data_IF_837262249650
#
_entry.id   IF_837262249650
#
_cell.length_a   1.000
_cell.length_b   1.000
_cell.length_c   1.000
_cell.angle_alpha   90.00
_cell.angle_beta   90.00
_cell.angle_gamma   90.00
#
_symmetry.space_group_name_H-M   'P 1'
#
loop_
_entity.id
_entity.type
_entity.pdbx_description
1 polymer ?
#
# COMPACT_ATOMS: atom_id res chain seq x y z
N UNK A 1 26.43 -5.57 72.53
CA UNK A 1 25.23 -6.01 71.19
C UNK A 1 25.87 -5.58 69.90
N UNK A 2 25.67 -6.05 68.58
CA UNK A 2 25.78 -6.23 67.19
C UNK A 2 27.38 -5.35 67.29
N UNK A 3 28.13 -5.83 66.03
CA UNK A 3 28.38 -6.28 65.22
C UNK A 3 27.77 -5.54 63.67
N UNK A 4 28.74 -5.21 62.72
CA UNK A 4 29.84 -5.61 62.09
C UNK A 4 30.10 -3.99 60.69
N UNK A 5 31.02 -4.40 60.19
CA UNK A 5 32.55 -4.81 60.09
C UNK A 5 33.69 -3.78 59.59
N UNK A 6 34.65 -4.20 59.33
CA UNK A 6 35.99 -3.94 57.71
C UNK A 6 36.30 -4.38 57.13
N UNK A 7 36.07 -3.93 56.23
CA UNK A 7 36.81 -4.97 54.62
C UNK A 7 37.12 -3.85 53.08
N UNK A 8 38.66 -4.02 53.76
CA UNK A 8 39.73 -3.30 52.69
C UNK A 8 39.71 -4.74 51.54
N UNK A 9 40.21 -4.52 50.68
CA UNK A 9 40.42 -5.67 49.70
C UNK A 9 42.12 -6.51 49.65
N UNK A 10 42.32 -7.00 49.15
CA UNK A 10 43.39 -7.92 49.22
C UNK A 10 43.37 -9.84 49.12
N UNK A 11 43.60 -9.83 48.26
CA UNK A 11 44.18 -11.30 48.06
C UNK A 11 45.90 -12.01 48.41
N UNK A 12 45.89 -13.35 49.26
CA UNK A 12 46.98 -14.03 48.21
C UNK A 12 46.23 -15.70 48.78
N UNK A 13 46.43 -16.69 48.33
CA UNK A 13 47.35 -17.22 46.86
C UNK A 13 48.21 -18.26 48.03
N UNK A 14 49.00 -19.59 48.11
CA UNK A 14 48.72 -20.84 47.27
C UNK A 14 47.73 -21.29 47.70
N UNK A 15 48.08 -22.77 47.74
CA UNK A 15 48.59 -23.66 47.25
C UNK A 15 47.93 -25.21 47.02
N UNK A 16 48.18 -26.58 46.46
CA UNK A 16 48.20 -27.64 46.38
C UNK A 16 46.50 -28.28 46.16
N UNK A 17 46.30 -29.06 45.37
CA UNK A 17 47.48 -30.09 44.66
C UNK A 17 47.14 -30.40 43.14
N UNK A 18 47.76 -30.68 42.02
CA UNK A 18 47.81 -31.36 40.79
C UNK A 18 48.55 -32.64 40.97
N UNK A 19 47.93 -33.30 40.00
CA UNK A 19 47.46 -33.10 38.72
C UNK A 19 46.55 -34.15 38.27
N UNK A 20 46.23 -34.69 37.31
CA UNK A 20 47.06 -34.68 36.04
C UNK A 20 45.81 -34.59 34.82
N UNK A 21 46.69 -33.75 33.80
CA UNK A 21 46.28 -33.72 32.14
C UNK A 21 45.56 -34.18 31.67
N UNK A 22 44.74 -33.84 30.85
CA UNK A 22 44.54 -34.44 29.44
C UNK A 22 44.18 -33.32 28.90
N UNK A 23 45.11 -32.33 27.51
CA UNK A 23 44.62 -31.03 26.60
C UNK A 23 43.98 -31.78 25.86
N UNK A 24 42.80 -30.84 25.43
CA UNK A 24 42.55 -30.42 24.06
C UNK A 24 41.73 -28.94 24.39
N UNK A 25 41.81 -27.72 23.71
CA UNK A 25 40.84 -27.07 23.24
C UNK A 25 39.22 -26.73 23.95
N UNK A 26 38.83 -25.35 24.84
CA UNK A 26 37.92 -24.88 24.45
C UNK A 26 38.24 -23.17 24.14
N UNK A 27 37.28 -22.55 24.20
CA UNK A 27 35.96 -22.44 24.13
C UNK A 27 35.15 -21.78 22.81
N UNK A 28 34.02 -21.75 22.95
CA UNK A 28 32.66 -20.95 22.59
C UNK A 28 31.50 -21.67 23.11
N UNK A 29 30.73 -20.51 23.62
CA UNK A 29 29.10 -20.46 24.13
C UNK A 29 28.70 -18.99 23.46
N UNK A 30 27.49 -18.58 23.53
CA UNK A 30 26.44 -19.49 24.19
C UNK A 30 25.12 -19.41 22.84
N UNK A 31 24.18 -19.91 23.39
CA UNK A 31 22.64 -19.64 23.27
C UNK A 31 22.23 -19.68 21.50
N UNK A 32 22.14 -20.87 20.56
CA UNK A 32 21.44 -21.33 20.25
C UNK A 32 19.73 -21.43 20.36
N UNK A 33 19.13 -19.96 20.37
CA UNK A 33 17.82 -20.38 20.88
C UNK A 33 17.23 -20.80 18.87
N UNK A 34 16.18 -21.90 19.54
CA UNK A 34 15.56 -22.38 18.42
C UNK A 34 14.26 -21.20 18.06
N UNK A 35 14.54 -20.49 17.21
CA UNK A 35 13.40 -19.60 17.08
C UNK A 35 12.70 -20.47 16.63
N UNK A 36 11.56 -20.52 16.52
CA UNK A 36 10.22 -21.44 16.01
C UNK A 36 9.93 -20.86 14.35
N UNK A 37 9.78 -21.68 13.30
CA UNK A 37 9.48 -21.07 12.40
C UNK A 37 8.24 -21.09 12.43
N UNK A 38 7.30 -20.20 12.81
CA UNK A 38 6.31 -19.62 12.47
C UNK A 38 5.57 -20.38 10.87
N UNK A 39 4.44 -21.20 10.42
CA UNK A 39 4.38 -21.61 9.73
C UNK A 39 3.75 -20.58 8.33
N UNK A 40 4.09 -20.19 7.90
CA UNK A 40 4.63 -19.69 6.57
C UNK A 40 3.32 -19.86 5.83
N UNK A 41 1.81 -19.06 5.81
CA UNK A 41 0.78 -19.43 5.33
C UNK A 41 0.62 -19.49 3.81
N UNK A 42 0.15 -20.27 3.09
CA UNK A 42 -0.50 -20.21 1.84
C UNK A 42 -0.35 -18.81 1.17
N UNK A 43 0.36 -17.98 0.69
CA UNK A 43 0.18 -16.93 0.46
C UNK A 43 -0.97 -16.90 -1.18
N UNK A 44 -1.69 -15.86 -1.03
CA UNK A 44 -3.30 -15.97 -2.55
C UNK A 44 -1.85 -15.50 -3.22
N UNK A 45 -2.20 -16.14 -4.67
CA UNK A 45 -1.76 -15.42 -5.91
C UNK A 45 -1.84 -14.15 -6.26
N UNK A 46 -1.27 -13.39 -6.38
CA UNK A 46 -1.52 -12.18 -6.55
C UNK A 46 -1.89 -11.09 -5.61
N UNK A 47 -1.15 -11.22 -4.11
CA UNK A 47 -1.09 -10.32 -3.35
C UNK A 47 -0.05 -9.37 -3.85
N UNK A 48 -0.39 -7.63 -3.51
CA UNK A 48 0.69 -7.03 -3.78
C UNK A 48 1.35 -6.44 -2.48
N UNK A 49 2.78 -7.31 -2.62
CA UNK A 49 3.73 -6.88 -1.22
C UNK A 49 4.31 -5.28 -1.12
N UNK A 50 3.98 -4.73 -0.67
CA UNK A 50 4.45 -2.97 0.67
C UNK A 50 5.77 -3.73 1.26
N UNK A 51 7.25 -3.33 0.73
CA UNK A 51 8.01 -3.46 1.34
C UNK A 51 8.89 -2.21 2.23
N UNK A 52 8.74 -1.89 3.14
CA UNK A 52 9.51 -1.11 3.90
C UNK A 52 10.54 -0.77 4.81
N UNK A 53 10.90 -0.10 5.43
CA UNK A 53 12.01 -0.64 6.11
C UNK A 53 11.50 -0.40 7.91
N UNK A 54 10.04 -0.48 8.10
CA UNK A 54 9.42 -0.95 9.34
C UNK A 54 8.51 -2.13 8.97
N UNK A 55 8.80 -3.07 8.14
CA UNK A 55 8.08 -4.66 7.65
C UNK A 55 7.85 -4.69 6.52
N UNK A 56 6.60 -5.41 6.03
CA UNK A 56 6.01 -5.70 4.81
C UNK A 56 4.55 -5.51 5.35
N UNK A 57 3.82 -4.92 4.74
CA UNK A 57 2.57 -5.30 4.58
C UNK A 57 1.80 -5.62 3.08
N UNK A 58 0.36 -6.31 3.40
CA UNK A 58 0.27 -6.91 2.32
C UNK A 58 -1.36 -6.16 1.88
N UNK A 59 -1.47 -6.21 0.04
CA UNK A 59 -3.01 -6.22 -0.64
C UNK A 59 -3.32 -6.48 -1.48
N UNK A 60 -4.31 -6.63 -1.48
CA UNK A 60 -5.17 -7.53 -3.20
C UNK A 60 -4.78 -6.93 -4.29
N UNK A 61 -4.39 -5.89 -4.40
CA UNK A 61 -4.06 -4.99 -5.71
C UNK A 61 -3.62 -3.66 -5.57
N UNK A 62 -3.30 -2.73 -6.48
CA UNK A 62 -2.82 -1.63 -6.95
C UNK A 62 -4.07 -1.14 -7.85
N UNK A 63 -4.96 -0.16 -7.01
CA UNK A 63 -5.99 0.22 -8.14
C UNK A 63 -6.11 1.19 -8.89
N UNK A 64 -6.37 1.21 -10.20
CA UNK A 64 -6.49 2.56 -10.72
C UNK A 64 -8.24 2.56 -10.60
N UNK A 65 -8.78 3.71 -9.59
CA UNK A 65 -9.50 4.00 -10.07
C UNK A 65 -10.26 4.97 -10.91
N UNK A 66 -11.15 5.09 -11.83
CA UNK A 66 -11.28 5.96 -12.81
C UNK A 66 -12.63 6.64 -12.80
N UNK A 67 -12.79 7.82 -12.44
CA UNK A 67 -14.53 8.44 -12.45
C UNK A 67 -14.85 8.78 -13.46
N UNK A 68 -15.59 8.91 -14.34
CA UNK A 68 -16.38 9.55 -15.03
C UNK A 68 -17.45 9.94 -14.70
N UNK A 69 -17.90 11.95 -15.38
CA UNK A 69 -18.64 12.26 -15.21
C UNK A 69 -19.90 12.61 -16.53
N UNK A 70 -20.69 12.68 -16.32
CA UNK A 70 -21.67 13.67 -17.80
C UNK A 70 -20.46 14.36 -19.09
N UNK A 71 -21.14 14.02 -20.14
CA UNK A 71 -20.80 14.48 -21.58
C UNK A 71 -19.35 13.70 -21.65
N UNK A 72 -18.50 14.64 -22.72
CA UNK A 72 -17.64 13.72 -23.63
C UNK A 72 -16.20 14.06 -22.65
N UNK A 73 -16.33 14.80 -21.28
CA UNK A 73 -14.71 14.94 -20.17
C UNK A 73 -14.12 13.44 -20.52
N UNK A 74 -13.26 13.11 -20.19
CA UNK A 74 -12.13 12.18 -19.83
C UNK A 74 -12.07 12.00 -18.26
N UNK A 75 -12.24 10.46 -17.80
CA UNK A 75 -12.01 10.43 -16.60
C UNK A 75 -11.29 11.33 -15.47
N UNK A 76 -11.44 11.87 -14.62
CA UNK A 76 -10.26 11.73 -13.27
C UNK A 76 -9.64 10.14 -13.07
N UNK A 77 -8.75 10.43 -13.03
CA UNK A 77 -7.60 8.86 -13.06
C UNK A 77 -6.92 9.26 -11.57
N UNK A 78 -7.25 8.27 -10.48
CA UNK A 78 -6.70 8.50 -9.10
C UNK A 78 -5.88 6.52 -9.00
N UNK A 79 -4.69 6.46 -8.73
CA UNK A 79 -3.75 5.42 -8.58
C UNK A 79 -3.92 5.56 -6.77
N UNK A 80 -4.66 4.05 -6.42
CA UNK A 80 -4.88 4.10 -4.92
C UNK A 80 -4.10 2.42 -4.21
N UNK A 81 -3.29 2.30 -3.55
CA UNK A 81 -2.87 0.97 -2.12
C UNK A 81 -3.16 1.11 -1.22
N UNK A 82 -3.46 0.32 -0.52
CA UNK A 82 -3.66 0.48 1.12
C UNK A 82 -3.39 -1.02 1.27
N UNK A 83 -2.37 -1.42 2.19
CA UNK A 83 -2.11 -2.22 2.78
C UNK A 83 -1.72 -2.47 4.35
N UNK A 84 -2.03 -3.99 4.91
CA UNK A 84 -2.26 -3.94 6.24
C UNK A 84 -1.23 -5.00 6.38
N UNK A 85 -0.41 -4.46 7.62
CA UNK A 85 0.68 -5.93 7.82
C UNK A 85 0.03 -6.70 9.50
N UNK A 86 0.64 -7.96 9.63
CA UNK A 86 0.09 -8.71 10.80
C UNK A 86 0.07 -8.11 11.73
N UNK A 87 0.70 -6.95 12.48
CA UNK A 87 0.58 -6.65 13.65
C UNK A 87 -0.67 -5.49 13.38
N UNK A 88 -1.65 -4.92 12.42
CA UNK A 88 -2.13 -4.30 12.48
C UNK A 88 -2.60 -3.38 12.02
N UNK A 89 -0.73 -2.51 11.91
CA UNK A 89 -0.24 -1.41 11.27
C UNK A 89 -1.24 -1.26 9.75
N UNK A 90 -1.33 -0.30 8.80
CA UNK A 90 -1.64 -0.02 7.31
C UNK A 90 -1.04 1.10 7.29
N UNK A 91 -0.17 0.55 5.83
CA UNK A 91 0.34 1.67 4.85
C UNK A 91 -0.40 2.07 3.74
N UNK A 92 -0.38 3.11 2.96
CA UNK A 92 -1.34 3.32 2.06
C UNK A 92 -0.45 4.13 1.32
N UNK A 93 -0.62 4.67 -0.11
CA UNK A 93 -0.26 5.75 -1.43
C UNK A 93 -1.21 5.99 -2.19
N UNK A 94 -1.75 7.49 -2.42
CA UNK A 94 -3.04 7.94 -3.01
C UNK A 94 -1.98 8.69 -4.16
N UNK A 95 -2.18 8.61 -5.78
CA UNK A 95 -1.89 9.41 -6.47
C UNK A 95 -2.78 9.73 -7.73
N UNK A 96 -3.24 11.10 -7.86
CA UNK A 96 -3.97 11.22 -8.75
C UNK A 96 -3.15 11.75 -10.33
N UNK A 97 -3.60 10.65 -11.35
CA UNK A 97 -2.90 10.65 -11.99
C UNK A 97 -3.45 11.53 -13.76
N UNK A 98 -2.79 11.97 -14.26
CA UNK A 98 -2.94 12.78 -16.27
C UNK A 98 -3.86 11.30 -16.58
N UNK A 99 -5.06 12.06 -17.17
CA UNK A 99 -6.05 11.46 -18.15
C UNK A 99 -5.14 10.40 -19.07
N UNK A 100 -3.83 11.09 -19.58
CA UNK A 100 -3.11 10.06 -20.69
C UNK A 100 -2.37 9.10 -20.12
N UNK A 101 -2.37 8.74 -18.16
CA UNK A 101 -1.66 7.45 -17.73
C UNK A 101 -1.73 6.01 -18.39
N UNK A 102 -3.08 6.00 -18.91
CA UNK A 102 -3.53 4.72 -19.55
C UNK A 102 -2.85 4.58 -20.98
N UNK A 103 -2.28 5.49 -21.23
CA UNK A 103 -1.06 5.55 -22.84
C UNK A 103 -0.06 5.32 -22.06
N UNK A 104 0.84 6.38 -21.43
CA UNK A 104 1.90 6.44 -20.69
C UNK A 104 2.64 5.19 -19.97
N UNK A 105 1.69 4.57 -19.36
CA UNK A 105 1.95 3.40 -18.36
C UNK A 105 2.97 4.33 -17.03
N UNK A 106 3.07 5.33 -17.06
CA UNK A 106 4.51 5.91 -16.02
C UNK A 106 3.67 7.06 -15.42
N UNK A 107 3.93 7.32 -14.17
CA UNK A 107 4.15 8.79 -13.34
C UNK A 107 4.72 8.73 -12.27
N UNK A 108 5.22 9.98 -12.05
CA UNK A 108 5.69 10.54 -10.78
C UNK A 108 5.03 11.93 -10.30
N UNK A 109 5.14 11.62 -8.54
CA UNK A 109 4.44 12.54 -7.93
C UNK A 109 4.90 13.00 -7.20
N UNK A 110 4.79 14.27 -6.55
CA UNK A 110 5.48 14.89 -5.23
C UNK A 110 4.77 14.63 -4.14
N UNK A 111 5.41 14.10 -2.85
CA UNK A 111 4.50 13.92 -1.48
C UNK A 111 4.22 15.18 -1.16
N UNK A 112 3.04 15.18 -0.58
CA UNK A 112 2.57 16.24 0.55
C UNK A 112 1.18 15.94 1.17
N UNK A 113 1.73 16.65 2.36
CA UNK A 113 -0.16 16.97 2.91
C UNK A 113 -0.71 17.43 2.43
N UNK A 114 -1.05 18.49 1.98
CA UNK A 114 -1.97 19.36 1.02
C UNK A 114 -3.15 18.90 0.28
N UNK A 115 -3.99 19.48 -0.04
CA UNK A 115 -5.18 18.80 -0.75
C UNK A 115 -4.57 18.30 -2.48
N UNK A 116 -4.60 16.82 -3.09
CA UNK A 116 -3.70 16.11 -4.04
C UNK A 116 -4.48 16.41 -5.38
N UNK A 117 -3.73 16.54 -5.90
CA UNK A 117 -3.86 17.01 -7.63
C UNK A 117 -2.86 16.52 -8.61
N UNK A 118 -3.07 16.56 -9.74
CA UNK A 118 -1.85 15.64 -10.62
C UNK A 118 -0.69 16.27 -10.55
N UNK A 119 0.38 15.26 -10.48
CA UNK A 119 1.67 15.19 -9.79
C UNK A 119 1.98 15.83 -8.29
N UNK A 120 1.12 15.52 -7.45
CA UNK A 120 1.27 15.79 -6.01
C UNK A 120 0.58 13.86 -5.79
N UNK A 121 1.18 13.77 -4.51
CA UNK A 121 0.40 12.03 -3.91
C UNK A 121 0.62 12.19 -2.19
N UNK A 122 -0.02 11.36 -1.45
CA UNK A 122 -0.13 11.28 0.03
C UNK A 122 0.74 9.89 0.09
N UNK A 123 1.55 9.72 0.85
CA UNK A 123 1.49 8.32 1.56
C UNK A 123 1.25 8.40 2.91
N UNK A 124 0.60 7.80 3.85
CA UNK A 124 0.83 7.39 5.48
C UNK A 124 0.71 6.20 5.85
N UNK A 125 0.95 6.34 7.15
CA UNK A 125 1.58 4.82 7.88
C UNK A 125 0.88 5.09 8.83
N UNK A 126 -0.28 3.90 9.50
CA UNK A 126 -1.38 4.23 10.75
C UNK A 126 -0.73 2.75 11.47
N UNK A 127 -0.72 3.35 12.82
CA UNK A 127 -0.76 2.72 13.80
C UNK A 127 -2.27 1.49 14.38
N UNK A 128 -2.05 0.62 14.94
CA UNK A 128 -3.03 -0.19 15.62
C UNK A 128 -3.57 0.64 16.41
N UNK A 129 -3.21 1.72 16.93
CA UNK A 129 -3.75 2.74 18.00
C UNK A 129 -4.44 3.69 17.07
N UNK A 130 -4.05 3.91 15.92
CA UNK A 130 -4.68 4.73 14.74
C UNK A 130 -4.39 6.45 15.14
N UNK A 131 -2.50 6.33 15.48
CA UNK A 131 -2.15 7.31 15.22
C UNK A 131 -1.68 7.37 14.08
N UNK A 132 -1.79 7.98 13.67
CA UNK A 132 -1.27 8.31 11.36
C UNK A 132 -0.16 9.43 11.74
N UNK A 133 1.00 8.76 10.85
CA UNK A 133 1.98 9.70 9.91
C UNK A 133 1.89 9.93 8.59
N UNK A 134 2.02 10.79 8.04
CA UNK A 134 2.06 11.50 6.45
C UNK A 134 3.43 12.13 6.24
N UNK A 135 3.97 11.31 4.77
CA UNK A 135 4.71 12.27 4.50
C UNK A 135 4.73 13.84 4.01
N UNK A 136 5.79 14.70 4.05
CA UNK A 136 5.36 16.06 4.13
C UNK A 136 6.41 16.19 2.98
N UNK A 137 7.13 15.35 2.39
CA UNK A 137 8.49 16.15 1.08
C UNK A 137 8.67 14.85 0.51
N UNK A 138 9.36 14.74 -0.28
CA UNK A 138 9.97 13.43 -1.54
C UNK A 138 9.00 13.29 -2.48
N UNK A 139 8.84 12.06 -2.96
CA UNK A 139 8.54 11.08 -4.21
C UNK A 139 7.79 9.82 -4.41
N UNK A 140 6.65 10.04 -5.14
CA UNK A 140 6.16 8.63 -5.95
C UNK A 140 6.34 8.36 -7.17
N UNK A 141 7.50 7.10 -7.43
CA UNK A 141 7.13 6.77 -8.96
C UNK A 141 6.41 5.79 -9.22
N UNK A 142 5.65 5.63 -10.33
CA UNK A 142 4.77 4.54 -10.39
C UNK A 142 4.76 3.87 -11.61
N UNK A 143 4.66 2.72 -12.07
CA UNK A 143 4.89 2.19 -13.85
C UNK A 143 3.91 0.84 -13.56
N UNK A 144 3.47 0.45 -14.75
CA UNK A 144 2.12 -0.13 -15.21
C UNK A 144 2.60 -1.20 -15.96
N UNK A 145 3.07 -2.24 -16.47
CA UNK A 145 3.27 -3.46 -17.50
C UNK A 145 1.42 -4.53 -17.31
N UNK A 146 1.17 -4.20 -18.59
CA UNK A 146 0.17 -5.27 -18.44
C UNK A 146 -1.01 -5.00 -17.34
N UNK A 147 -0.87 -5.53 -16.53
CA UNK A 147 -1.76 -5.87 -15.30
C UNK A 147 -1.22 -5.59 -14.12
N UNK A 148 -0.15 -5.15 -14.05
CA UNK A 148 0.93 -5.54 -13.22
C UNK A 148 1.28 -3.98 -12.69
N UNK A 149 1.39 -3.47 -11.60
CA UNK A 149 1.46 -2.39 -10.90
C UNK A 149 2.92 -2.33 -10.33
N UNK A 150 3.92 -1.24 -10.37
CA UNK A 150 4.54 -1.21 -9.49
C UNK A 150 5.53 0.08 -9.49
N UNK A 151 5.94 0.22 -7.72
CA UNK A 151 5.58 1.78 -7.67
C UNK A 151 6.77 1.77 -6.28
N UNK A 152 7.88 3.15 -5.88
CA UNK A 152 8.58 3.23 -5.18
C UNK A 152 8.26 4.86 -4.51
N UNK A 153 8.08 4.27 -3.13
CA UNK A 153 8.03 5.96 -2.36
C UNK A 153 9.33 6.35 -1.41
N UNK A 154 9.95 7.19 -2.21
CA UNK A 154 11.27 7.96 -1.35
C UNK A 154 10.96 9.29 -0.69
N UNK A 155 11.08 8.79 0.98
CA UNK A 155 11.41 9.96 1.33
C UNK A 155 12.03 9.65 2.77
N UNK A 156 12.36 10.92 3.64
CA UNK A 156 12.48 10.51 5.04
C UNK A 156 12.07 10.32 6.67
N UNK A 157 10.95 10.48 6.36
CA UNK A 157 9.83 9.45 7.69
C UNK A 157 10.13 8.17 7.41
N UNK A 158 10.55 7.61 8.12
CA UNK A 158 10.44 6.02 8.52
C UNK A 158 9.03 5.31 8.43
N UNK A 159 9.42 4.26 8.23
CA UNK A 159 8.11 3.16 7.78
C UNK A 159 7.02 3.93 6.69
N UNK A 160 7.88 5.24 5.68
CA UNK A 160 6.91 5.75 4.82
C UNK A 160 7.48 5.24 3.28
N UNK A 161 8.87 5.21 3.58
CA UNK A 161 9.76 4.52 2.26
C UNK A 161 9.43 3.50 1.91
N UNK A 162 9.21 3.10 0.69
CA UNK A 162 8.45 2.12 0.22
C UNK A 162 8.44 1.58 -1.25
N UNK A 163 8.99 0.18 -1.27
CA UNK A 163 8.99 -0.16 -2.65
C UNK A 163 7.54 -1.34 -2.74
N UNK A 164 6.63 -1.22 -3.68
CA UNK A 164 5.21 -2.27 -3.90
C UNK A 164 5.71 -2.86 -5.33
N UNK A 165 4.79 -3.75 -5.53
CA UNK A 165 4.90 -4.65 -6.84
C UNK A 165 3.64 -5.71 -6.90
N UNK A 166 2.79 -5.97 -7.81
CA UNK A 166 1.53 -6.85 -8.08
C UNK A 166 0.37 -6.57 -8.83
N UNK A 167 -0.60 -7.08 -8.96
CA UNK A 167 -1.69 -6.92 -9.49
C UNK A 167 -2.09 -5.62 -9.48
N UNK A 168 -2.74 -4.57 -10.96
CA UNK A 168 -3.50 -3.88 -11.25
C UNK A 168 -5.02 -4.17 -11.00
N UNK A 169 -5.85 -3.87 -10.29
CA UNK A 169 -7.17 -3.75 -10.59
C UNK A 169 -7.90 -1.91 -11.04
N UNK A 170 -8.98 -2.55 -11.92
CA UNK A 170 -9.44 -1.27 -12.41
C UNK A 170 -10.82 -0.76 -11.84
N UNK A 171 -10.93 0.06 -10.40
CA UNK A 171 -12.49 0.36 -10.37
C UNK A 171 -12.78 1.68 -11.21
N UNK A 172 -14.45 1.65 -11.60
CA UNK A 172 -14.94 2.50 -12.33
C UNK A 172 -16.43 3.40 -12.11
N UNK A 173 -15.76 4.39 -11.32
CA UNK A 173 -17.16 5.31 -10.85
C UNK A 173 -17.95 5.94 -12.09
N UNK A 174 -19.03 5.89 -12.74
CA UNK A 174 -19.77 6.18 -13.44
C UNK A 174 -21.21 6.94 -13.51
N UNK A 175 -21.73 7.61 -14.01
CA UNK A 175 -22.72 8.34 -13.41
C UNK A 175 -24.25 7.55 -13.99
N UNK A 176 -25.16 7.10 -12.38
CA UNK A 176 -26.10 6.01 -12.26
C UNK A 176 -27.00 6.10 -13.78
N UNK A 177 -27.22 6.90 -14.62
CA UNK A 177 -27.94 6.79 -15.37
C UNK A 177 -27.43 5.54 -16.80
N UNK A 178 -26.00 5.68 -16.48
CA UNK A 178 -24.80 4.60 -17.55
C UNK A 178 -25.40 3.28 -17.96
N UNK A 179 -25.39 3.22 -16.42
CA UNK A 179 -26.10 1.65 -15.98
C UNK A 179 -27.31 1.25 -16.20
N UNK A 180 -28.46 1.86 -15.88
CA UNK A 180 -29.64 1.73 -16.55
C UNK A 180 -29.87 1.19 -18.23
N UNK A 181 -29.14 2.24 -18.77
CA UNK A 181 -28.57 2.05 -20.74
C UNK A 181 -28.26 0.76 -20.81
N UNK A 182 -27.28 0.22 -20.08
CA UNK A 182 -26.90 -1.04 -20.15
C UNK A 182 -28.08 -2.08 -20.43
N UNK A 183 -29.20 -1.91 -19.95
CA UNK A 183 -29.91 -3.41 -20.05
C UNK A 183 -31.24 -2.32 -20.77
N UNK A 184 -30.98 -1.56 -20.96
CA UNK A 184 -32.01 -0.59 -22.11
C UNK A 184 -32.08 -0.91 -23.25
N UNK A 185 -33.57 -1.95 -23.61
CA UNK A 185 -33.27 -2.11 -25.30
C UNK A 185 -33.82 -0.87 -26.01
N UNK A 186 -32.66 -0.62 -27.24
CA UNK A 186 -33.38 0.37 -28.00
C UNK A 186 -35.15 0.36 -27.92
N UNK A 187 -35.56 1.66 -28.08
CA UNK A 187 -37.20 1.84 -28.17
C UNK A 187 -37.34 2.97 -28.82
N UNK A 188 -38.17 2.49 -29.99
CA UNK A 188 -38.75 4.44 -31.00
C UNK A 188 -39.91 4.83 -30.18
N UNK A 189 -39.37 5.92 -29.44
CA UNK A 189 -40.49 7.25 -29.22
C UNK A 189 -40.38 8.35 -29.47
N UNK A 190 -41.02 9.50 -29.81
CA UNK A 190 -40.44 10.41 -29.93
C UNK A 190 -40.57 11.47 -29.18
N UNK A 191 -40.05 12.69 -28.88
CA UNK A 191 -39.56 13.01 -27.63
C UNK A 191 -40.90 14.25 -27.58
N UNK A 192 -41.12 13.73 -25.68
CA UNK A 192 -42.35 14.86 -25.32
C UNK A 192 -41.13 15.98 -24.25
N UNK A 193 -41.26 17.20 -24.58
CA UNK A 193 -40.98 18.12 -23.93
C UNK A 193 -40.68 18.16 -22.31
N UNK A 194 -39.85 17.12 -21.73
CA UNK A 194 -39.84 17.17 -20.12
C UNK A 194 -38.52 18.32 -20.16
N UNK A 195 -39.21 19.09 -18.95
CA UNK A 195 -38.46 20.35 -18.86
C UNK A 195 -37.29 20.06 -17.72
N UNK A 196 -36.07 20.54 -18.21
CA UNK A 196 -34.84 20.56 -17.45
C UNK A 196 -34.53 20.08 -16.33
N UNK A 197 -34.43 19.49 -15.76
CA UNK A 197 -34.25 18.40 -14.36
C UNK A 197 -33.05 19.78 -13.98
N UNK A 198 -33.20 20.49 -12.72
CA UNK A 198 -32.19 21.12 -11.70
C UNK A 198 -31.06 20.56 -11.82
N UNK A 199 -30.09 21.60 -12.04
CA UNK A 199 -28.16 20.72 -12.02
C UNK A 199 -27.91 20.03 -11.05
N UNK A 200 -28.46 19.00 -10.57
CA UNK A 200 -28.27 18.33 -9.17
C UNK A 200 -26.68 17.46 -9.82
N UNK A 201 -25.38 17.81 -9.50
CA UNK A 201 -24.19 16.91 -9.89
C UNK A 201 -24.56 15.38 -10.30
N UNK A 202 -24.82 14.71 -11.41
CA UNK A 202 -25.11 13.14 -11.13
C UNK A 202 -24.38 12.42 -10.39
N UNK A 203 -24.77 11.90 -9.49
CA UNK A 203 -24.54 11.05 -8.95
C UNK A 203 -23.35 9.74 -9.35
N UNK A 204 -21.87 10.13 -9.10
CA UNK A 204 -21.21 8.35 -9.51
C UNK A 204 -21.32 7.63 -8.51
N UNK A 205 -21.50 5.99 -9.54
CA UNK A 205 -21.71 5.08 -8.24
C UNK A 205 -20.82 3.97 -9.36
N UNK A 206 -20.04 2.87 -8.36
CA UNK A 206 -19.49 1.81 -9.25
C UNK A 206 -20.03 1.19 -10.11
N UNK A 207 -18.88 1.10 -11.24
CA UNK A 207 -20.05 0.54 -12.55
C UNK A 207 -19.05 -1.29 -11.63
N UNK A 208 -19.66 -2.17 -11.08
CA UNK A 208 -19.37 -3.23 -10.00
C UNK A 208 -19.12 -4.25 -11.33
N UNK A 209 -20.40 -4.43 -12.26
CA UNK A 209 -19.77 -5.28 -13.76
C UNK A 209 -18.96 -4.72 -14.28
N UNK A 210 -18.73 -3.65 -14.53
CA UNK A 210 -17.45 -3.56 -15.75
C UNK A 210 -18.33 -3.15 -16.97
N UNK A 211 -19.23 -2.59 -16.98
CA UNK A 211 -20.38 -3.21 -18.04
C UNK A 211 -20.39 -1.82 -19.21
N UNK A 212 -20.07 -0.70 -18.69
CA UNK A 212 -20.18 0.49 -19.08
C UNK A 212 -18.63 0.65 -20.34
N UNK A 213 -19.16 1.06 -21.76
CA UNK A 213 -18.56 1.04 -22.74
C UNK A 213 -16.82 1.77 -22.24
N UNK A 214 -17.28 3.13 -21.63
CA UNK A 214 -15.80 4.07 -21.43
C UNK A 214 -14.93 2.57 -20.06
N UNK A 215 -15.69 1.73 -19.31
CA UNK A 215 -14.82 1.33 -18.25
C UNK A 215 -14.14 0.43 -19.02
N UNK A 216 -15.07 -0.53 -20.06
CA UNK A 216 -14.48 -1.44 -20.90
C UNK A 216 -13.03 -1.06 -22.32
N UNK A 217 -13.27 0.14 -22.10
CA UNK A 217 -12.26 0.66 -23.13
C UNK A 217 -11.40 1.12 -22.34
N UNK A 218 -11.28 1.74 -21.38
CA UNK A 218 -10.10 1.87 -20.56
C UNK A 218 -9.45 0.54 -19.93
N UNK A 219 -10.25 -0.47 -19.48
CA UNK A 219 -9.13 -1.84 -19.29
C UNK A 219 -9.03 -2.51 -20.59
N UNK A 220 -9.09 -2.06 -21.46
CA UNK A 220 -8.24 -2.24 -22.80
C UNK A 220 -7.08 -2.13 -22.85
N UNK A 221 -6.82 -0.66 -22.11
CA UNK A 221 -4.89 -0.39 -22.34
C UNK A 221 -4.58 -0.98 -21.29
N UNK A 222 -4.97 -1.97 -20.60
CA UNK A 222 -4.14 -2.78 -19.59
C UNK A 222 -4.67 -4.54 -19.62
N UNK A 223 -4.57 -4.88 -20.42
CA UNK A 223 -4.47 -6.11 -21.29
C UNK A 223 -3.00 -6.87 -21.35
#
# INVERSE_FOLDING_TARGET
>A
MALLLVGACAKPKEERARPVETLTAAPVSPAKSAALKAPERPQPPGAVLVRTDAGTFEAPSVRLIATFTEGAAPATLEVALSAQAEDGRHWAVLVPVEPMFPEKKHATARLTTKPLRVGMASAEVRTPSGSLLLANDGTVELEVTGREARGTVRTKEAGLSASFQGPLSIECMVPAAWLQQADGKESPGAPVPVAAPSAQASAVVPDEAQSTARCRDLKAHFR
#
